data_IF_932712353720
#
_entry.id   IF_932712353720
#
_cell.length_a   1.000
_cell.length_b   1.000
_cell.length_c   1.000
_cell.angle_alpha   90.00
_cell.angle_beta   90.00
_cell.angle_gamma   90.00
#
_symmetry.space_group_name_H-M   'P 1'
#
loop_
_entity.id
_entity.type
_entity.pdbx_description
1 polymer ?
#
# COMPACT_ATOMS: atom_id res chain seq x y z
N UNK A 1 -17.12 -6.26 -15.38
CA UNK A 1 -15.92 -6.31 -14.92
C UNK A 1 -16.11 -6.57 -13.76
N UNK A 2 -16.14 -7.52 -12.94
CA UNK A 2 -15.96 -7.67 -11.81
C UNK A 2 -15.64 -6.97 -10.50
N UNK A 3 -16.18 -6.69 -9.58
CA UNK A 3 -15.41 -5.93 -8.48
C UNK A 3 -14.40 -6.59 -7.69
N UNK A 4 -12.98 -6.03 -8.45
CA UNK A 4 -11.74 -6.79 -7.79
C UNK A 4 -12.01 -6.86 -6.31
N UNK A 5 -12.54 -7.68 -5.13
CA UNK A 5 -12.17 -7.73 -3.76
C UNK A 5 -10.88 -7.52 -3.27
N UNK A 6 -10.80 -6.41 -2.82
CA UNK A 6 -9.77 -6.19 -2.00
C UNK A 6 -9.38 -6.59 -0.34
N UNK A 7 -10.82 -6.90 0.18
CA UNK A 7 -11.09 -7.18 1.45
C UNK A 7 -10.11 -8.42 1.81
N UNK A 8 -10.07 -9.39 1.02
CA UNK A 8 -9.55 -10.58 1.66
C UNK A 8 -7.77 -10.54 1.64
N UNK A 9 -7.11 -9.85 0.60
CA UNK A 9 -5.93 -9.46 0.47
C UNK A 9 -5.44 -8.51 1.33
N UNK A 10 -6.15 -7.67 1.87
CA UNK A 10 -5.82 -6.61 2.54
C UNK A 10 -5.79 -7.23 3.88
N UNK A 11 -6.67 -7.98 4.61
CA UNK A 11 -6.34 -8.93 5.89
C UNK A 11 -5.68 -10.34 6.11
N UNK A 12 -5.13 -10.94 4.67
CA UNK A 12 -3.79 -11.65 4.61
C UNK A 12 -2.51 -10.96 4.76
N UNK A 13 -2.51 -9.65 4.71
CA UNK A 13 -1.15 -8.51 4.32
C UNK A 13 -1.22 -8.11 6.23
N UNK A 14 -2.53 -7.89 6.80
CA UNK A 14 -2.04 -7.25 8.16
C UNK A 14 -1.91 -8.39 9.36
N UNK A 15 -2.41 -9.44 8.83
CA UNK A 15 -2.08 -11.02 9.43
C UNK A 15 -0.36 -11.17 9.28
N UNK A 16 0.28 -11.37 8.22
CA UNK A 16 1.81 -11.25 8.08
C UNK A 16 2.51 -10.25 8.89
N UNK A 17 2.22 -8.84 8.95
CA UNK A 17 2.45 -7.84 8.67
C UNK A 17 3.57 -7.84 10.35
N UNK A 18 4.74 -7.55 10.35
CA UNK A 18 5.25 -7.70 11.88
C UNK A 18 5.13 -6.16 12.17
N UNK A 19 4.74 -4.78 11.59
CA UNK A 19 4.32 -3.67 11.69
C UNK A 19 3.42 -3.20 11.14
N UNK A 20 2.09 -2.79 10.98
CA UNK A 20 0.95 -1.78 10.05
C UNK A 20 0.36 -0.65 11.25
N UNK A 21 0.18 0.16 9.59
CA UNK A 21 -0.62 0.94 10.49
C UNK A 21 -1.80 1.69 8.90
N UNK A 22 -2.53 1.79 8.89
CA UNK A 22 -3.75 2.27 8.00
C UNK A 22 -4.45 3.98 8.62
N UNK A 23 -4.13 4.25 7.15
CA UNK A 23 -4.75 5.77 7.43
C UNK A 23 -5.26 5.70 6.00
N UNK A 24 -6.65 6.52 6.28
CA UNK A 24 -7.34 6.82 5.03
C UNK A 24 -7.10 8.68 4.68
N UNK A 25 -7.15 8.72 3.51
CA UNK A 25 -6.35 9.74 2.67
C UNK A 25 -7.41 11.03 2.51
N UNK A 26 -8.76 10.23 1.67
CA UNK A 26 -9.75 10.79 0.91
C UNK A 26 -10.73 10.39 1.75
N UNK A 27 -11.60 10.74 1.99
CA UNK A 27 -13.06 10.39 2.45
C UNK A 27 -14.28 11.23 1.15
N UNK A 28 -14.70 10.27 0.71
CA UNK A 28 -16.38 10.55 -0.12
C UNK A 28 -16.92 12.02 0.70
N UNK A 29 -17.89 12.44 -0.03
CA UNK A 29 -18.92 13.49 0.44
C UNK A 29 -19.87 13.14 1.12
N UNK A 30 -20.02 11.73 1.14
CA UNK A 30 -20.82 10.70 2.24
C UNK A 30 -20.65 11.34 3.92
N UNK A 31 -19.48 11.47 3.71
CA UNK A 31 -18.57 11.55 5.54
C UNK A 31 -18.17 12.83 6.08
N UNK A 32 -18.29 13.24 7.09
CA UNK A 32 -18.16 14.57 8.35
C UNK A 32 -16.70 14.19 8.44
N UNK A 33 -16.15 15.49 9.46
CA UNK A 33 -14.75 15.79 9.64
C UNK A 33 -15.46 14.64 11.07
N UNK A 34 -16.01 14.42 11.61
CA UNK A 34 -15.99 13.52 12.84
C UNK A 34 -15.18 12.14 12.53
N UNK A 35 -15.89 11.39 11.32
CA UNK A 35 -15.24 10.38 10.56
C UNK A 35 -13.73 10.46 10.21
N UNK A 36 -13.19 11.60 10.04
CA UNK A 36 -11.67 11.57 9.84
C UNK A 36 -10.37 11.40 10.90
N UNK A 37 -11.29 11.86 11.84
CA UNK A 37 -10.25 12.27 12.96
C UNK A 37 -10.33 10.67 14.06
N UNK A 38 -11.12 9.38 13.48
CA UNK A 38 -10.95 8.37 14.37
C UNK A 38 -9.85 7.33 14.12
N UNK A 39 -9.48 6.42 14.66
CA UNK A 39 -8.71 5.36 14.53
C UNK A 39 -9.48 4.53 14.83
N UNK A 40 -9.89 3.58 13.52
CA UNK A 40 -10.57 2.63 13.14
C UNK A 40 -9.65 1.29 12.87
N UNK A 41 -10.13 0.09 13.19
CA UNK A 41 -9.30 -1.13 13.32
C UNK A 41 -9.17 -1.68 11.59
N UNK A 42 -8.29 -2.42 11.22
CA UNK A 42 -8.23 -2.82 9.79
C UNK A 42 -9.58 -3.58 8.55
N UNK A 43 -10.46 -3.86 9.37
CA UNK A 43 -11.94 -4.19 9.32
C UNK A 43 -12.53 -3.13 9.43
N UNK A 44 -12.74 -2.31 10.09
CA UNK A 44 -13.49 -1.02 9.73
C UNK A 44 -13.25 -0.35 8.80
N UNK A 45 -12.14 0.09 8.36
CA UNK A 45 -11.34 0.74 6.92
C UNK A 45 -11.45 -0.07 5.51
N UNK A 46 -11.55 -1.40 5.92
CA UNK A 46 -11.60 -2.13 4.43
C UNK A 46 -13.53 -1.77 4.26
N UNK A 47 -14.47 -2.45 5.79
CA UNK A 47 -15.65 -1.68 5.35
C UNK A 47 -16.20 -0.67 4.54
N UNK A 48 -15.53 0.09 5.05
CA UNK A 48 -15.55 1.86 4.86
C UNK A 48 -15.18 2.18 3.12
N UNK A 49 -13.87 1.38 2.24
CA UNK A 49 -13.20 1.30 1.50
C UNK A 49 -14.23 0.65 0.56
N UNK A 50 -15.05 -0.66 0.73
CA UNK A 50 -15.97 -1.35 -0.07
C UNK A 50 -17.73 -0.56 0.00
N UNK A 51 -18.08 0.44 1.02
CA UNK A 51 -18.67 0.70 1.17
C UNK A 51 -19.09 1.96 -0.04
N UNK A 52 -17.79 2.86 -0.22
CA UNK A 52 -17.39 3.70 -1.48
C UNK A 52 -17.38 4.98 0.03
N UNK A 53 -17.26 5.04 1.05
CA UNK A 53 -17.36 6.41 2.04
C UNK A 53 -15.76 6.37 2.18
N UNK A 54 -14.75 5.99 1.85
CA UNK A 54 -13.34 6.13 1.78
C UNK A 54 -13.18 5.93 0.42
N UNK A 55 -12.74 6.50 -0.14
CA UNK A 55 -12.15 6.64 -2.07
C UNK A 55 -10.89 6.33 -1.98
N UNK A 56 -9.75 6.83 -0.89
CA UNK A 56 -8.20 6.49 -1.37
C UNK A 56 -7.83 6.26 0.38
N UNK A 57 -7.39 4.73 0.17
CA UNK A 57 -6.90 3.99 1.47
C UNK A 57 -5.03 3.56 1.75
N UNK A 58 -4.22 4.74 2.55
CA UNK A 58 -3.10 4.00 2.60
C UNK A 58 -2.90 3.01 3.65
N UNK A 59 -2.32 1.82 3.17
CA UNK A 59 -1.37 0.86 4.35
C UNK A 59 -0.71 0.37 4.41
N UNK A 60 0.21 1.35 5.56
CA UNK A 60 1.13 1.55 5.70
C UNK A 60 1.96 -0.19 6.58
N UNK A 61 3.17 -0.66 6.34
CA UNK A 61 3.32 -1.79 6.94
C UNK A 61 5.19 -2.26 6.93
N UNK A 62 5.41 -3.33 7.85
CA UNK A 62 6.71 -3.89 7.67
C UNK A 62 6.52 -5.21 8.09
N UNK A 63 7.25 -6.02 7.13
CA UNK A 63 6.92 -7.38 7.04
C UNK A 63 9.19 -7.63 6.86
N UNK A 64 9.14 -8.95 6.95
CA UNK A 64 10.50 -9.78 7.67
C UNK A 64 10.30 -10.39 6.53
N UNK A 65 10.91 -10.74 5.45
CA UNK A 65 11.56 -11.58 4.21
C UNK A 65 12.56 -12.22 4.28
N UNK A 66 12.95 -13.04 4.49
CA UNK A 66 14.03 -14.23 5.00
C UNK A 66 14.87 -13.30 5.90
N UNK A 67 15.66 -12.52 5.99
CA UNK A 67 16.42 -11.56 7.17
C UNK A 67 16.69 -10.08 6.50
N UNK A 68 16.00 -9.65 5.66
CA UNK A 68 15.30 -8.06 5.56
C UNK A 68 14.05 -8.00 6.07
N UNK A 69 14.16 -6.64 6.54
CA UNK A 69 13.02 -5.79 7.09
C UNK A 69 12.54 -4.78 5.99
N UNK A 70 11.30 -4.97 5.39
CA UNK A 70 10.85 -4.29 4.10
C UNK A 70 9.64 -3.49 4.59
N UNK A 71 10.24 -2.15 4.67
CA UNK A 71 8.96 -0.96 4.67
C UNK A 71 8.56 -0.84 3.35
N UNK A 72 7.05 -0.90 3.13
CA UNK A 72 6.33 -0.80 2.43
C UNK A 72 4.68 0.00 2.15
N UNK A 73 4.56 0.41 1.27
CA UNK A 73 3.10 1.38 1.64
C UNK A 73 1.81 0.31 0.30
N UNK A 74 1.06 0.26 0.42
CA UNK A 74 -0.09 -0.18 -0.55
C UNK A 74 -1.07 1.25 -0.35
N UNK A 75 -1.17 1.37 -1.78
CA UNK A 75 -1.98 2.91 -2.11
C UNK A 75 -3.37 2.10 -2.70
N UNK A 76 -4.57 1.97 -2.73
CA UNK A 76 -5.61 1.90 -2.93
C UNK A 76 -6.30 2.93 -3.05
N UNK A 77 -7.31 3.18 -4.07
CA UNK A 77 -7.98 4.26 -4.58
C UNK A 77 -8.89 4.16 -5.54
N UNK A 78 -10.54 4.12 -5.17
CA UNK A 78 -11.42 3.62 -5.82
C UNK A 78 -11.98 5.08 -6.51
N UNK A 79 -12.05 4.99 -8.07
CA UNK A 79 -12.42 6.31 -8.96
C UNK A 79 -13.79 5.28 -9.58
N UNK A 80 -15.02 5.43 -9.39
CA UNK A 80 -16.27 5.12 -10.22
C UNK A 80 -16.43 3.68 -9.80
N UNK A 81 -15.83 3.15 -10.78
CA UNK A 81 -15.94 1.42 -11.09
C UNK A 81 -14.55 0.88 -11.09
N UNK A 82 -13.31 2.02 -11.03
CA UNK A 82 -12.03 1.15 -11.62
C UNK A 82 -11.57 1.31 -9.79
N UNK A 83 -10.67 0.71 -9.82
CA UNK A 83 -9.76 0.56 -8.74
C UNK A 83 -8.19 0.71 -8.56
N UNK A 84 -7.42 1.20 -8.47
CA UNK A 84 -5.78 1.58 -8.58
C UNK A 84 -5.23 0.77 -7.62
N UNK A 85 -4.36 -0.16 -7.65
CA UNK A 85 -3.51 -0.49 -6.79
C UNK A 85 -1.87 -0.10 -6.90
N UNK A 86 -1.33 0.55 -6.18
CA UNK A 86 0.15 0.94 -5.94
C UNK A 86 0.87 0.15 -5.15
N UNK A 87 1.32 -0.27 -5.37
CA UNK A 87 2.57 -0.65 -4.53
C UNK A 87 4.10 -0.09 -4.12
N UNK A 88 4.35 0.73 -3.16
CA UNK A 88 5.33 1.49 -2.81
C UNK A 88 6.55 0.76 -2.10
N UNK A 89 7.41 0.65 -1.76
CA UNK A 89 8.65 -0.22 -1.53
C UNK A 89 9.88 1.19 -1.08
N UNK A 90 10.19 1.62 0.02
CA UNK A 90 11.35 2.48 0.66
C UNK A 90 12.28 1.82 0.30
N UNK A 91 13.38 2.45 0.14
CA UNK A 91 14.56 2.38 -0.42
C UNK A 91 15.74 2.05 1.27
N UNK A 92 15.41 2.68 1.84
CA UNK A 92 16.53 2.85 3.12
C UNK A 92 16.87 1.94 3.60
N UNK A 93 15.15 0.81 3.79
CA UNK A 93 15.53 -0.96 4.46
C UNK A 93 16.57 -1.60 3.53
N UNK A 94 16.28 -1.34 1.71
CA UNK A 94 17.25 -2.50 1.17
C UNK A 94 18.70 -1.59 1.52
N UNK A 95 19.17 -0.47 1.11
CA UNK A 95 20.08 -0.01 1.49
C UNK A 95 20.89 0.03 2.47
N UNK A 96 20.22 -0.56 4.11
CA UNK A 96 20.63 -0.47 5.09
C UNK A 96 21.30 -2.07 5.37
N UNK A 97 20.32 -3.07 4.91
CA UNK A 97 20.91 -4.16 4.97
C UNK A 97 21.96 -4.81 4.92
N UNK A 98 22.31 -5.74 5.63
CA UNK A 98 23.68 -6.31 5.65
C UNK A 98 24.52 -7.17 4.62
N UNK A 99 23.33 -7.44 3.72
CA UNK A 99 23.43 -7.89 2.45
C UNK A 99 22.83 -7.30 1.32
N UNK A 100 22.93 -5.90 0.83
CA UNK A 100 21.73 -5.21 0.14
C UNK A 100 21.77 -5.97 -1.25
N UNK A 101 22.18 -6.64 -2.11
CA UNK A 101 21.21 -7.76 -2.91
C UNK A 101 20.74 -8.77 -2.77
N UNK A 102 21.00 -9.35 -1.56
CA UNK A 102 19.62 -10.41 -1.02
C UNK A 102 18.32 -9.87 -0.96
N UNK A 103 18.60 -8.20 0.06
CA UNK A 103 17.30 -7.30 0.19
C UNK A 103 16.55 -6.92 -0.90
N UNK A 104 17.73 -6.46 -2.20
CA UNK A 104 16.71 -6.41 -3.81
C UNK A 104 16.12 -8.17 -4.09
N UNK A 105 16.99 -8.88 -3.52
CA UNK A 105 15.85 -10.32 -3.90
C UNK A 105 14.44 -10.82 -3.21
N UNK A 106 14.99 -10.34 -2.09
CA UNK A 106 13.45 -10.36 -1.25
C UNK A 106 12.67 -9.30 -1.45
N UNK A 107 13.08 -8.07 -1.51
CA UNK A 107 11.91 -7.36 -2.27
C UNK A 107 11.01 -7.65 -3.50
N UNK A 108 12.13 -8.21 -4.65
CA UNK A 108 11.50 -9.07 -5.79
C UNK A 108 10.35 -9.66 -5.77
N UNK A 109 11.02 -10.74 -4.33
CA UNK A 109 10.31 -12.01 -4.39
C UNK A 109 8.51 -11.28 -3.51
N UNK A 110 8.52 -10.42 -2.68
CA UNK A 110 7.76 -10.05 -2.01
C UNK A 110 6.69 -9.02 -2.76
N UNK A 111 7.48 -8.42 -3.88
CA UNK A 111 6.52 -8.24 -4.96
C UNK A 111 5.69 -8.95 -5.85
N UNK A 112 6.31 -10.29 -6.25
CA UNK A 112 5.60 -11.23 -6.95
C UNK A 112 4.63 -12.19 -5.91
N UNK A 113 4.50 -11.99 -4.80
CA UNK A 113 3.57 -12.08 -4.01
C UNK A 113 2.46 -11.18 -3.84
N UNK A 114 2.67 -9.90 -3.80
CA UNK A 114 1.69 -9.01 -3.68
C UNK A 114 0.98 -8.77 -5.17
N UNK A 115 1.81 -8.63 -6.18
CA UNK A 115 0.90 -9.12 -7.11
C UNK A 115 0.06 -9.90 -7.32
N UNK A 116 0.24 -11.40 -6.91
CA UNK A 116 -0.55 -12.04 -6.98
C UNK A 116 -2.08 -12.22 -6.09
N UNK A 117 -1.69 -11.39 -4.91
CA UNK A 117 -2.39 -11.30 -4.10
C UNK A 117 -4.13 -9.88 -4.26
N UNK A 118 -3.12 -8.81 -5.21
CA UNK A 118 -4.16 -8.06 -5.24
C UNK A 118 -4.14 -7.50 -6.94
N UNK A 119 -3.78 -8.53 -8.24
CA UNK A 119 -3.95 -8.29 -9.30
C UNK A 119 -3.33 -6.82 -9.97
N UNK A 120 -2.31 -6.28 -8.97
CA UNK A 120 -2.06 -4.88 -8.82
C UNK A 120 -0.89 -4.54 -10.83
N UNK A 121 -0.99 -3.14 -10.88
CA UNK A 121 -0.83 -2.66 -11.98
C UNK A 121 0.51 -2.01 -12.20
N UNK A 122 1.11 -1.67 -11.07
CA UNK A 122 2.37 -0.84 -11.21
C UNK A 122 2.88 -1.01 -9.55
N UNK A 123 4.12 -1.14 -10.01
CA UNK A 123 5.09 -0.79 -8.82
C UNK A 123 6.51 0.11 -8.57
N UNK A 124 6.41 1.08 -7.50
CA UNK A 124 7.09 2.27 -7.27
C UNK A 124 8.29 1.87 -6.36
N UNK A 125 9.72 2.63 -6.87
CA UNK A 125 10.67 2.47 -5.84
C UNK A 125 11.22 3.77 -5.55
N UNK A 126 11.41 4.45 -4.40
CA UNK A 126 11.72 5.79 -4.13
C UNK A 126 12.24 6.05 -3.02
N UNK A 127 12.81 7.46 -2.76
CA UNK A 127 13.30 7.63 -1.65
C UNK A 127 12.10 8.32 -0.59
N UNK A 128 12.55 7.85 0.51
CA UNK A 128 11.70 8.04 2.31
C UNK A 128 11.64 9.45 2.50
N UNK A 129 11.99 10.34 1.83
CA UNK A 129 12.30 11.87 2.52
C UNK A 129 11.56 12.76 0.99
N UNK A 130 10.42 12.15 0.23
CA UNK A 130 9.78 13.09 -0.52
C UNK A 130 8.13 13.18 -0.35
N UNK A 131 8.12 14.22 -0.46
CA UNK A 131 6.15 14.40 -0.79
C UNK A 131 5.25 12.84 -0.98
N UNK A 132 4.46 12.27 -0.44
CA UNK A 132 3.75 11.23 -0.68
C UNK A 132 3.24 11.49 -2.56
N UNK A 133 3.31 11.10 -3.31
CA UNK A 133 2.35 11.44 -4.37
C UNK A 133 0.82 11.55 -3.53
N UNK A 134 -0.27 12.40 -3.94
CA UNK A 134 -1.53 12.54 -4.33
C UNK A 134 -2.22 11.76 -4.73
N UNK A 135 -1.79 11.34 -5.81
CA UNK A 135 -2.66 11.05 -6.94
C UNK A 135 -1.46 9.80 -7.40
N UNK A 136 -2.02 8.13 -8.16
CA UNK A 136 -1.33 7.41 -8.91
C UNK A 136 -0.58 7.78 -10.04
N UNK A 137 -1.37 9.21 -10.57
CA UNK A 137 -0.34 9.90 -11.67
C UNK A 137 0.85 11.22 -11.34
N UNK A 138 0.93 10.86 -10.06
CA UNK A 138 2.26 12.37 -9.67
C UNK A 138 2.97 11.70 -8.74
N UNK A 139 4.34 11.09 -9.58
CA UNK A 139 5.39 10.57 -9.01
C UNK A 139 6.14 11.81 -9.37
N UNK A 140 7.30 11.76 -8.17
CA UNK A 140 8.53 12.54 -8.05
C UNK A 140 9.53 11.79 -9.12
N UNK A 141 10.31 11.91 -9.63
CA UNK A 141 10.86 11.62 -10.52
C UNK A 141 12.18 10.90 -9.97
N UNK A 142 12.54 10.81 -8.64
CA UNK A 142 13.00 9.92 -7.99
C UNK A 142 12.47 8.60 -7.64
N UNK A 143 11.39 8.35 -8.22
CA UNK A 143 10.29 7.29 -7.80
C UNK A 143 10.43 6.39 -9.23
N UNK A 144 11.13 5.34 -9.12
CA UNK A 144 12.12 4.34 -10.49
C UNK A 144 10.44 3.17 -10.46
N UNK A 145 9.36 3.37 -11.64
CA UNK A 145 8.72 2.42 -11.97
C UNK A 145 9.43 1.05 -12.49
N UNK A 146 9.24 0.15 -11.36
CA UNK A 146 9.78 -1.13 -11.90
C UNK A 146 8.93 -1.83 -12.49
N UNK A 147 7.54 -1.91 -12.86
CA UNK A 147 6.59 -2.52 -13.77
C UNK A 147 5.66 -1.34 -13.74
#
# INVERSE_FOLDING_TARGET
MAETNLIIPLLELGERANWHSLTAAIWSDETTESDWNKNYELAEYVAFFDSRKVVMLHFDYEIRVGNTNLSQRLMIEKFHRETALEIICYREPILSASNPKQAISDAVSEFRNLKRLFQGDALFLGPDTLNYPKSPTDYPKEWLKIE
#
